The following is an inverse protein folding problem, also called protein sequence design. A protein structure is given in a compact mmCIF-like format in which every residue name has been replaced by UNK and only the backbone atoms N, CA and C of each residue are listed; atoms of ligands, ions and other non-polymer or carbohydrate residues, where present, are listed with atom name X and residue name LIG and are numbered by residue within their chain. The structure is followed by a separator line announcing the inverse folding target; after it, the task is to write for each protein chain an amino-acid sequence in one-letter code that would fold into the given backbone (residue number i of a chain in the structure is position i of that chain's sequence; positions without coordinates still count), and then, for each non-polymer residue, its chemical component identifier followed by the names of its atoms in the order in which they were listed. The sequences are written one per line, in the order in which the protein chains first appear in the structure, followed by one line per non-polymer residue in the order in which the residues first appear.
data_IF_741765465023
#
_entry.id   IF_741765465023
#
_cell.length_a   1.000
_cell.length_b   1.000
_cell.length_c   1.000
_cell.angle_alpha   90.00
_cell.angle_beta   90.00
_cell.angle_gamma   90.00
#
_symmetry.space_group_name_H-M   'P 1'
#
loop_
_entity.id
_entity.type
_entity.pdbx_description
1 polymer ?
#
# COMPACT_ATOMS: atom_id res chain seq x y z
N UNK A 1 0.08 -26.58 -10.05
CA UNK A 1 -0.01 -26.08 -11.85
C UNK A 1 0.25 -24.28 -11.48
N UNK A 2 1.59 -23.66 -11.55
CA UNK A 2 1.70 -22.47 -11.39
C UNK A 2 1.98 -22.06 -13.32
N UNK A 3 0.97 -21.24 -13.97
CA UNK A 3 0.27 -21.04 -15.03
C UNK A 3 1.54 -19.56 -15.35
N UNK A 4 2.57 -19.94 -15.83
CA UNK A 4 3.47 -18.29 -16.08
C UNK A 4 2.53 -17.48 -16.93
N UNK A 5 1.90 -16.78 -16.36
CA UNK A 5 1.49 -15.84 -17.62
C UNK A 5 2.34 -14.93 -18.05
N UNK A 6 2.81 -15.63 -19.51
CA UNK A 6 3.93 -14.45 -20.69
C UNK A 6 2.81 -13.69 -21.09
N UNK A 7 1.84 -12.92 -20.99
CA UNK A 7 1.11 -11.80 -21.51
C UNK A 7 0.92 -10.70 -20.64
N UNK A 8 1.48 -9.49 -21.25
CA UNK A 8 1.36 -8.83 -20.11
C UNK A 8 0.21 -7.65 -20.19
N UNK A 9 -1.00 -7.99 -20.68
CA UNK A 9 -2.28 -8.06 -20.58
C UNK A 9 -2.91 -8.85 -19.62
N UNK A 10 -2.45 -9.83 -19.26
CA UNK A 10 -3.37 -11.01 -18.24
C UNK A 10 -2.08 -10.40 -16.59
N UNK A 11 -0.88 -9.61 -16.48
CA UNK A 11 -0.25 -9.82 -15.06
C UNK A 11 -1.49 -8.42 -14.51
N UNK A 12 -1.17 -8.96 -13.01
CA UNK A 12 -1.57 -8.56 -11.77
C UNK A 12 -1.20 -7.07 -11.41
N UNK A 13 0.28 -6.74 -11.49
CA UNK A 13 1.76 -6.22 -11.11
C UNK A 13 2.29 -6.23 -12.03
N UNK A 14 2.48 -4.36 -12.66
CA UNK A 14 3.76 -4.29 -13.58
C UNK A 14 4.87 -3.34 -12.36
N UNK A 15 5.91 -4.04 -12.26
CA UNK A 15 7.04 -3.76 -11.29
C UNK A 15 7.95 -2.45 -12.07
N UNK A 16 8.23 -1.40 -11.32
CA UNK A 16 8.77 -0.40 -12.12
C UNK A 16 10.62 -0.90 -10.96
N UNK A 17 10.87 0.51 -11.38
CA UNK A 17 12.59 0.54 -10.59
C UNK A 17 12.17 1.32 -9.32
N UNK A 18 12.67 1.02 -8.42
CA UNK A 18 12.77 1.34 -6.83
C UNK A 18 12.84 2.77 -7.05
N UNK A 19 11.73 3.29 -6.32
CA UNK A 19 11.60 4.67 -6.17
C UNK A 19 11.65 5.26 -4.55
N UNK A 20 12.49 5.94 -4.48
CA UNK A 20 12.75 6.88 -2.94
C UNK A 20 10.75 7.00 -2.04
N UNK A 21 11.02 6.61 -1.07
CA UNK A 21 10.03 6.76 0.09
C UNK A 21 9.80 8.36 -0.05
N UNK A 22 8.12 9.01 0.14
CA UNK A 22 7.62 9.95 -0.16
C UNK A 22 7.92 10.27 1.47
N UNK A 23 8.59 11.55 2.10
CA UNK A 23 9.14 11.64 3.48
C UNK A 23 8.10 12.42 4.34
N UNK A 24 7.01 12.77 3.50
CA UNK A 24 6.04 13.49 4.37
C UNK A 24 4.74 12.10 4.54
N UNK A 25 4.47 10.87 4.79
CA UNK A 25 3.51 10.36 4.54
C UNK A 25 4.08 9.12 5.25
N UNK A 26 3.36 8.76 6.56
CA UNK A 26 4.34 7.75 7.80
C UNK A 26 3.20 6.93 8.10
N UNK A 27 1.95 7.11 7.89
CA UNK A 27 0.51 6.61 8.03
C UNK A 27 -0.48 6.57 7.79
N UNK A 28 -1.13 6.15 7.82
CA UNK A 28 -3.00 6.24 7.37
C UNK A 28 -4.03 5.79 8.30
N UNK A 29 -5.44 5.98 8.67
CA UNK A 29 -5.87 5.52 9.84
C UNK A 29 -6.72 4.47 8.78
N UNK A 30 -6.94 3.67 8.88
CA UNK A 30 -7.79 2.78 8.50
C UNK A 30 -9.00 2.25 8.71
N UNK A 31 -9.19 2.62 10.64
CA UNK A 31 -10.52 1.91 11.22
C UNK A 31 -10.89 2.62 11.83
N UNK A 32 -11.64 2.59 12.25
CA UNK A 32 -11.95 3.11 14.20
C UNK A 32 -13.01 2.33 14.44
N UNK A 33 -12.81 1.70 15.70
CA UNK A 33 -13.31 1.23 16.62
C UNK A 33 -13.33 1.80 18.34
N UNK A 34 -14.92 1.83 18.77
CA UNK A 34 -14.98 2.80 19.98
C UNK A 34 -13.79 4.02 20.12
N UNK A 35 -13.14 4.54 21.07
CA UNK A 35 -12.21 5.40 21.11
C UNK A 35 -10.79 5.19 20.60
N UNK A 36 -10.50 4.05 19.75
CA UNK A 36 -9.20 4.02 19.44
C UNK A 36 -9.63 3.72 17.51
N UNK A 37 -8.07 3.96 17.27
CA UNK A 37 -8.05 3.87 16.20
C UNK A 37 -6.99 3.01 15.36
N UNK A 38 -7.85 1.91 14.38
CA UNK A 38 -6.21 1.16 13.95
C UNK A 38 -5.24 1.98 12.26
N UNK A 39 -3.74 2.33 13.35
CA UNK A 39 -3.07 3.44 12.23
C UNK A 39 -2.46 1.61 10.97
N UNK A 40 -2.31 1.90 10.12
CA UNK A 40 -1.66 1.26 9.41
C UNK A 40 -0.11 2.52 8.86
N UNK A 41 0.95 1.45 8.85
CA UNK A 41 2.29 2.17 8.87
C UNK A 41 2.90 1.95 7.30
N UNK A 42 2.84 3.05 6.68
CA UNK A 42 3.41 3.07 5.02
C UNK A 42 5.17 2.24 4.99
N UNK A 43 4.67 1.26 3.89
CA UNK A 43 5.62 0.08 3.89
C UNK A 43 6.01 -0.52 4.93
N UNK A 44 4.81 -0.96 5.87
CA UNK A 44 5.33 -2.47 6.65
C UNK A 44 3.46 -2.86 6.22
N UNK A 45 3.81 -4.24 6.57
CA UNK A 45 2.43 -5.01 6.24
C UNK A 45 1.47 -4.97 7.04
N UNK A 46 0.13 -5.21 7.24
CA UNK A 46 -0.93 -5.16 7.99
C UNK A 46 -0.58 -6.00 9.28
N UNK A 47 0.12 -6.98 9.33
CA UNK A 47 0.65 -7.24 10.85
C UNK A 47 1.69 -6.37 11.53
N UNK A 48 1.87 -5.17 11.58
CA UNK A 48 2.25 -3.95 12.07
C UNK A 48 1.46 -2.69 12.29
N UNK A 49 0.06 -3.34 11.85
CA UNK A 49 -0.54 -2.25 12.13
C UNK A 49 -1.35 -2.23 13.92
N UNK A 50 -1.31 -0.44 14.77
CA UNK A 50 -1.41 -0.17 15.74
C UNK A 50 -2.55 0.50 15.68
N UNK A 51 -2.98 0.11 17.37
CA UNK A 51 -4.40 0.44 17.88
C UNK A 51 -3.63 1.77 18.80
N UNK A 52 -4.56 2.92 18.35
CA UNK A 52 -3.93 4.33 18.97
C UNK A 52 -5.63 4.66 19.44
N UNK A 53 -5.33 5.98 20.65
CA UNK A 53 -6.12 6.73 21.12
C UNK A 53 -6.43 8.35 20.49
N UNK A 54 -5.57 8.36 19.33
CA UNK A 54 -5.65 9.59 19.19
C UNK A 54 -7.15 9.93 18.38
N UNK A 55 -7.43 11.12 18.78
CA UNK A 55 -8.18 12.22 18.00
C UNK A 55 -7.67 12.46 16.67
N UNK A 56 -8.20 12.04 15.12
CA UNK A 56 -8.09 12.78 14.15
C UNK A 56 -8.80 13.58 13.54
N UNK A 57 -8.78 14.97 12.91
CA UNK A 57 -9.01 15.95 12.50
C UNK A 57 -10.04 14.80 11.07
N UNK A 58 -10.18 13.79 10.48
CA UNK A 58 -11.07 13.08 9.34
C UNK A 58 -10.73 12.19 10.14
N UNK A 59 -12.15 11.15 9.89
CA UNK A 59 -12.65 10.00 9.98
C UNK A 59 -11.83 9.13 8.87
N UNK A 60 -11.15 7.78 8.95
CA UNK A 60 -11.19 7.07 8.47
C UNK A 60 -12.02 6.41 7.58
N UNK A 61 -11.86 6.05 6.37
CA UNK A 61 -12.68 5.84 5.37
C UNK A 61 -13.05 4.27 5.35
N UNK A 62 -14.69 4.06 5.70
CA UNK A 62 -15.55 2.61 5.53
C UNK A 62 -14.96 1.87 4.95
N UNK A 63 -14.15 1.89 4.14
CA UNK A 63 -13.70 0.74 3.34
C UNK A 63 -12.38 0.83 2.60
N UNK A 64 -11.20 0.30 2.36
CA UNK A 64 -10.37 0.70 1.35
C UNK A 64 -10.64 0.98 -0.24
N UNK A 65 -10.30 1.97 -0.49
CA UNK A 65 -10.47 2.12 -1.89
C UNK A 65 -10.51 1.01 -2.53
N UNK A 66 -11.49 1.30 -3.93
CA UNK A 66 -11.75 -0.24 -4.62
C UNK A 66 -10.80 0.56 -5.93
N UNK A 67 -9.33 -0.35 -6.01
CA UNK A 67 -8.37 -0.66 -7.13
C UNK A 67 -9.19 -1.47 -8.03
N UNK A 68 -8.86 -0.58 -9.34
CA UNK A 68 -9.48 -0.88 -10.39
C UNK A 68 -8.64 -1.34 -11.36
N UNK A 69 -7.86 -1.95 -12.40
CA UNK A 69 -7.23 -2.50 -13.39
C UNK A 69 -5.64 -2.83 -12.87
N UNK A 70 -4.68 -3.05 -13.26
CA UNK A 70 -3.38 -2.95 -12.90
C UNK A 70 -2.87 -2.47 -11.98
N UNK A 71 -2.08 -3.16 -11.16
CA UNK A 71 -1.57 -2.57 -10.07
C UNK A 71 0.18 -1.88 -10.81
N UNK A 72 1.06 -1.18 -10.72
CA UNK A 72 1.66 -0.10 -10.88
C UNK A 72 2.50 0.24 -9.74
N UNK A 73 3.69 -1.11 -8.77
CA UNK A 73 4.22 -0.86 -8.14
C UNK A 73 5.77 -0.61 -8.49
N UNK A 74 6.02 0.21 -7.83
CA UNK A 74 7.77 -0.01 -7.57
C UNK A 74 8.55 -1.13 -6.62
N UNK A 75 9.67 -1.53 -7.28
CA UNK A 75 10.40 -2.74 -6.90
C UNK A 75 10.60 -2.99 -5.55
N UNK A 76 10.50 -1.92 -4.69
CA UNK A 76 10.33 -2.25 -2.86
C UNK A 76 8.97 -3.25 -2.46
N UNK A 77 7.85 -3.10 -3.46
CA UNK A 77 7.31 -3.82 -2.87
C UNK A 77 7.16 -5.57 -2.83
N UNK A 78 8.34 -5.91 -3.89
CA UNK A 78 8.60 -7.56 -3.86
C UNK A 78 9.74 -7.73 -2.75
N UNK A 79 11.02 -6.62 -2.78
CA UNK A 79 11.62 -6.93 -1.95
C UNK A 79 10.90 -6.89 -0.33
N UNK A 80 10.16 -6.22 -0.10
CA UNK A 80 9.80 -6.00 1.44
C UNK A 80 8.86 -7.08 1.50
N UNK A 81 7.58 -6.92 0.41
CA UNK A 81 7.49 -8.80 0.72
C UNK A 81 7.87 -9.95 1.17
N UNK A 82 9.19 -10.28 -0.07
CA UNK A 82 10.29 -11.44 0.76
C UNK A 82 10.41 -10.94 2.14
N UNK A 83 11.43 -9.48 2.18
CA UNK A 83 11.72 -9.16 3.86
C UNK A 83 10.54 -9.67 4.65
N UNK A 84 9.76 -8.82 4.83
CA UNK A 84 8.44 -9.47 5.81
C UNK A 84 7.78 -10.77 5.85
N UNK A 85 7.99 -11.65 4.35
CA UNK A 85 6.98 -12.84 4.45
C UNK A 85 5.80 -12.76 4.59
N UNK A 86 5.38 -11.62 4.07
CA UNK A 86 3.82 -11.07 4.14
C UNK A 86 3.17 -10.56 2.85
N UNK A 87 2.05 -10.67 2.59
CA UNK A 87 1.82 -9.65 1.64
C UNK A 87 2.12 -8.02 1.55
N UNK A 88 1.94 -7.55 0.76
CA UNK A 88 2.34 -5.67 1.07
C UNK A 88 1.31 -4.83 0.32
N UNK A 89 0.68 -3.93 1.23
CA UNK A 89 0.12 -2.79 0.74
C UNK A 89 0.13 -2.63 -0.90
N UNK A 90 -0.51 -2.50 -1.97
CA UNK A 90 -0.04 -2.50 -3.42
C UNK A 90 0.05 -0.81 -3.31
N UNK A 91 -0.98 0.06 -2.54
CA UNK A 91 -1.10 1.44 -2.30
C UNK A 91 0.27 1.85 -1.99
N UNK A 92 0.98 1.12 -0.84
CA UNK A 92 2.20 2.25 -0.64
C UNK A 92 3.00 2.55 -1.27
N UNK A 93 3.18 1.45 -2.90
CA UNK A 93 4.21 1.39 -3.72
C UNK A 93 3.97 2.23 -5.02
N UNK A 94 2.44 2.36 -5.04
CA UNK A 94 1.73 2.69 -6.13
C UNK A 94 2.58 4.11 -7.10
N UNK A 95 2.56 3.78 -8.07
CA UNK A 95 3.71 5.00 -9.01
C UNK A 95 2.32 4.70 -10.27
N UNK A 96 3.02 6.25 -11.26
CA UNK A 96 2.32 6.69 -12.16
C UNK A 96 2.70 5.77 -13.37
N UNK A 97 2.59 6.18 -14.33
CA UNK A 97 2.93 5.52 -15.60
C UNK A 97 4.57 6.00 -16.01
N UNK A 98 4.82 7.23 -15.06
CA UNK A 98 6.20 7.46 -15.38
C UNK A 98 7.15 6.82 -14.30
N UNK A 99 6.47 5.89 -13.66
CA UNK A 99 7.13 5.69 -12.26
C UNK A 99 7.97 6.30 -11.33
N UNK A 100 6.43 6.89 -10.88
CA UNK A 100 6.56 8.26 -9.77
C UNK A 100 5.65 7.64 -8.68
N UNK A 101 6.40 7.78 -7.84
CA UNK A 101 5.48 7.86 -6.13
C UNK A 101 4.32 8.63 -6.69
N UNK A 102 3.23 7.45 -6.17
CA UNK A 102 1.86 8.57 -5.83
C UNK A 102 1.27 8.69 -4.61
N UNK A 103 0.86 10.23 -4.71
CA UNK A 103 0.85 10.70 -2.68
C UNK A 103 -0.25 10.67 -2.40
N UNK A 104 -0.66 10.08 -1.45
CA UNK A 104 -1.78 9.98 -0.53
C UNK A 104 -2.54 11.21 -0.45
N UNK A 105 -3.48 11.16 -1.04
CA UNK A 105 -4.33 12.56 -0.77
C UNK A 105 -4.91 12.21 0.67
N UNK A 106 -4.80 13.05 1.65
CA UNK A 106 -5.36 13.27 2.84
C UNK A 106 -6.91 13.59 2.98
#
# INVERSE_FOLDING_TARGET
HCSDLDNEEEATHIIYPRCDPLEEEYARPTMRRERTILMHWYYFPDSHDTWTSVELPVEPPDSPPIHTGLWKVDASWVTDLDQYNEWMNEEDYEVDENGRKKIHKV
#
